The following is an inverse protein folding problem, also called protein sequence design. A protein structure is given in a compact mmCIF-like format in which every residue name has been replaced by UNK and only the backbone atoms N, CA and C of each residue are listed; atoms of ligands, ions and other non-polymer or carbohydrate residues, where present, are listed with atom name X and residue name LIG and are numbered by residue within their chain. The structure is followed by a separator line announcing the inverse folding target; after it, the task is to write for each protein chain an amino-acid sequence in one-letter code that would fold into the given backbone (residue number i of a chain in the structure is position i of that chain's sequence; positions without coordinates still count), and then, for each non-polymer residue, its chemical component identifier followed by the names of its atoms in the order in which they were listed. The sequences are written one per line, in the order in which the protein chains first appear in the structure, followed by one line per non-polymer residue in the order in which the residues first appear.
data_IF_643678045247
#
_entry.id   IF_643678045247
#
_cell.length_a   1.000
_cell.length_b   1.000
_cell.length_c   1.000
_cell.angle_alpha   90.00
_cell.angle_beta   90.00
_cell.angle_gamma   90.00
#
_symmetry.space_group_name_H-M   'P 1'
#
loop_
_entity.id
_entity.type
_entity.pdbx_description
1 polymer ?
#
# COMPACT_ATOMS: atom_id res chain seq x y z
N UNK A 1 32.83 51.09 60.01
CA UNK A 1 31.40 51.34 60.20
C UNK A 1 31.23 51.77 58.72
N UNK A 2 30.43 51.03 58.39
CA UNK A 2 29.59 51.11 56.53
C UNK A 2 30.29 50.25 55.76
N UNK A 3 28.76 48.72 56.12
CA UNK A 3 28.70 47.60 55.40
C UNK A 3 28.01 48.50 54.23
N UNK A 4 28.33 48.34 53.07
CA UNK A 4 27.57 48.29 51.71
C UNK A 4 26.74 46.78 51.43
N UNK A 5 25.53 46.77 51.69
CA UNK A 5 24.72 45.56 50.99
C UNK A 5 24.60 45.40 50.00
N UNK A 6 24.77 44.51 49.08
CA UNK A 6 24.69 44.60 47.57
C UNK A 6 23.62 43.30 47.87
N UNK A 7 22.06 43.77 47.01
CA UNK A 7 20.88 42.98 46.89
C UNK A 7 21.34 42.40 45.27
N UNK A 8 21.50 41.33 45.08
CA UNK A 8 21.12 40.70 44.11
C UNK A 8 19.01 39.97 43.51
N UNK A 9 19.47 41.27 42.90
CA UNK A 9 17.58 40.84 42.32
C UNK A 9 18.28 39.54 41.69
N UNK A 10 17.67 37.94 42.49
CA UNK A 10 17.62 37.09 41.09
C UNK A 10 16.21 37.01 40.18
N UNK A 11 16.38 37.49 39.26
CA UNK A 11 15.58 37.04 37.98
C UNK A 11 15.03 35.66 37.66
N UNK A 12 14.26 35.19 38.64
CA UNK A 12 13.82 33.91 37.98
C UNK A 12 13.11 33.74 36.79
N UNK A 13 13.18 33.72 35.56
CA UNK A 13 13.40 34.10 34.22
C UNK A 13 12.06 32.52 34.17
N UNK A 14 11.20 32.27 34.94
CA UNK A 14 9.57 31.24 34.62
C UNK A 14 9.57 31.05 33.03
N UNK A 15 10.36 30.31 32.29
CA UNK A 15 10.23 29.56 31.13
C UNK A 15 9.06 28.92 31.03
N UNK A 16 8.08 29.37 30.88
CA UNK A 16 6.85 28.73 30.50
C UNK A 16 7.24 28.33 29.17
N UNK A 17 7.02 26.42 29.46
CA UNK A 17 6.91 25.70 28.43
C UNK A 17 5.47 26.17 28.03
N UNK A 18 5.41 26.91 26.75
CA UNK A 18 3.93 26.48 26.04
C UNK A 18 4.11 25.33 25.42
N UNK A 19 3.57 24.81 26.47
CA UNK A 19 3.27 23.11 25.48
C UNK A 19 1.78 24.10 24.91
N UNK A 20 2.11 24.11 23.02
CA UNK A 20 1.24 24.88 22.28
C UNK A 20 0.42 23.28 22.22
N UNK A 21 -0.81 23.44 23.21
CA UNK A 21 -1.80 22.15 23.34
C UNK A 21 -2.45 22.53 21.41
N UNK A 22 -1.61 21.87 20.15
CA UNK A 22 -2.18 22.11 18.74
C UNK A 22 -3.59 21.25 18.71
N UNK A 23 -4.64 22.08 18.80
CA UNK A 23 -5.80 21.92 18.79
C UNK A 23 -5.86 20.47 17.38
N UNK A 24 -5.91 19.28 17.26
CA UNK A 24 -5.68 18.37 15.86
C UNK A 24 -6.38 19.04 15.31
N UNK A 25 -5.83 19.34 13.96
CA UNK A 25 -6.29 19.97 12.52
C UNK A 25 -7.76 19.77 12.10
N UNK A 26 -8.82 20.07 12.39
CA UNK A 26 -9.85 19.30 11.52
C UNK A 26 -9.90 19.12 10.27
N UNK A 27 -10.39 17.78 9.67
CA UNK A 27 -10.14 17.17 8.39
C UNK A 27 -11.20 18.69 7.68
N UNK A 28 -10.28 18.95 6.15
CA UNK A 28 -10.11 19.79 5.36
C UNK A 28 -11.81 19.23 4.48
N UNK A 29 -12.84 20.46 4.05
CA UNK A 29 -14.00 20.16 4.22
C UNK A 29 -14.08 19.87 2.53
N UNK A 30 -12.99 20.04 1.64
CA UNK A 30 -13.23 19.50 0.30
C UNK A 30 -12.66 17.98 0.14
N UNK A 31 -12.09 17.38 1.33
CA UNK A 31 -11.55 16.27 1.17
C UNK A 31 -12.34 15.37 2.03
N UNK A 32 -13.60 15.84 3.30
CA UNK A 32 -14.56 15.58 3.20
C UNK A 32 -15.71 14.79 2.22
N UNK A 33 -15.79 15.86 1.37
CA UNK A 33 -16.70 16.08 0.44
C UNK A 33 -16.39 15.20 -0.49
N UNK A 34 -14.66 15.06 -0.73
CA UNK A 34 -14.67 13.99 -1.88
C UNK A 34 -14.69 12.46 -1.57
N UNK A 35 -14.64 12.19 0.03
CA UNK A 35 -14.54 10.81 0.66
C UNK A 35 -16.39 10.47 0.16
N UNK A 36 -17.36 11.36 0.89
CA UNK A 36 -18.61 11.63 0.69
C UNK A 36 -19.20 11.07 -0.83
N UNK A 37 -18.82 11.78 -2.32
CA UNK A 37 -18.54 11.60 -3.36
C UNK A 37 -18.22 9.83 -3.96
N UNK A 38 -17.33 9.64 -3.20
CA UNK A 38 -16.46 8.48 -3.38
C UNK A 38 -17.65 7.07 -3.08
N UNK A 39 -18.35 7.53 -1.27
CA UNK A 39 -19.48 6.74 -0.94
C UNK A 39 -20.54 6.40 -1.53
N UNK A 40 -20.92 7.43 -2.46
CA UNK A 40 -22.17 7.24 -3.24
C UNK A 40 -22.00 6.04 -4.47
N UNK A 41 -20.44 6.00 -4.80
CA UNK A 41 -20.10 4.69 -5.37
C UNK A 41 -20.28 3.80 -5.34
N UNK A 42 -20.09 3.19 -3.78
CA UNK A 42 -20.64 1.90 -3.09
C UNK A 42 -21.53 1.63 -2.82
N UNK A 43 -21.74 0.56 -2.49
CA UNK A 43 -23.22 -0.10 -2.04
C UNK A 43 -22.65 -1.39 -1.17
N UNK A 44 -23.09 -1.70 0.06
CA UNK A 44 -22.75 -3.20 0.13
C UNK A 44 -23.63 -4.46 0.20
N UNK A 45 -23.40 -5.40 0.01
CA UNK A 45 -23.50 -6.68 -0.09
C UNK A 45 -23.54 -7.39 1.10
N UNK A 46 -24.77 -7.34 1.78
CA UNK A 46 -24.82 -8.59 3.01
C UNK A 46 -24.64 -10.08 2.67
N UNK A 47 -24.32 -10.85 1.40
CA UNK A 47 -23.79 -11.71 1.45
C UNK A 47 -22.54 -12.40 1.66
N UNK A 48 -21.62 -10.61 1.93
CA UNK A 48 -20.29 -11.30 1.50
C UNK A 48 -19.78 -11.16 3.02
N UNK A 49 -18.94 -11.72 3.68
CA UNK A 49 -18.49 -11.98 4.75
C UNK A 49 -17.50 -10.38 5.10
N UNK A 50 -18.09 -10.04 5.87
CA UNK A 50 -16.72 -9.26 6.27
C UNK A 50 -16.36 -9.49 8.14
N UNK A 51 -14.69 -8.53 7.56
CA UNK A 51 -14.08 -9.17 9.16
C UNK A 51 -14.54 -8.87 10.25
N UNK A 52 -14.59 -7.41 9.85
CA UNK A 52 -15.54 -6.47 10.79
C UNK A 52 -17.17 -6.64 10.72
N UNK A 53 -17.75 -6.59 11.85
CA UNK A 53 -19.07 -6.48 12.11
C UNK A 53 -19.89 -5.75 11.69
N UNK A 54 -19.32 -4.42 10.73
CA UNK A 54 -20.01 -3.68 9.78
C UNK A 54 -19.13 -2.60 9.29
N UNK A 55 -19.45 -2.00 8.01
CA UNK A 55 -19.11 -1.45 6.70
C UNK A 55 -18.20 -0.31 7.28
N UNK A 56 -16.77 0.34 7.24
CA UNK A 56 -16.42 1.64 7.44
C UNK A 56 -16.90 2.89 7.02
N UNK A 57 -17.42 2.73 5.97
CA UNK A 57 -18.24 3.95 5.42
C UNK A 57 -19.57 3.95 6.38
N UNK A 58 -20.00 3.16 7.48
CA UNK A 58 -21.39 3.98 8.11
C UNK A 58 -21.36 4.93 8.66
N UNK A 59 -20.14 4.72 9.54
CA UNK A 59 -19.44 6.11 9.79
C UNK A 59 -20.02 7.28 9.47
N UNK A 60 -19.40 7.09 8.10
CA UNK A 60 -19.39 8.62 7.20
C UNK A 60 -20.46 9.44 6.88
N UNK A 61 -20.52 10.26 7.52
CA UNK A 61 -21.62 11.49 7.59
C UNK A 61 -21.23 12.86 7.74
N UNK A 62 -22.16 13.75 7.36
CA UNK A 62 -21.72 14.89 7.82
C UNK A 62 -22.14 15.64 8.86
N UNK A 63 -22.06 15.55 9.83
CA UNK A 63 -22.64 15.93 11.22
C UNK A 63 -21.30 15.64 11.91
N UNK A 64 -20.50 14.89 11.36
CA UNK A 64 -18.79 14.77 11.94
C UNK A 64 -17.56 15.13 11.20
N UNK A 65 -16.28 15.50 12.23
CA UNK A 65 -15.26 15.87 11.52
C UNK A 65 -15.07 14.55 10.45
N UNK A 66 -14.27 14.45 9.15
CA UNK A 66 -13.76 12.70 8.53
C UNK A 66 -12.98 12.34 9.20
N UNK A 67 -11.83 12.96 10.03
CA UNK A 67 -10.84 12.35 10.67
C UNK A 67 -11.52 11.18 11.69
N UNK A 68 -12.40 11.46 12.23
CA UNK A 68 -13.15 10.58 13.08
C UNK A 68 -14.32 9.28 12.43
N UNK A 69 -13.99 9.32 11.27
CA UNK A 69 -14.65 8.10 10.59
C UNK A 69 -14.09 7.37 10.43
N UNK A 70 -14.83 5.78 10.69
CA UNK A 70 -14.15 4.71 10.40
C UNK A 70 -13.24 4.31 9.42
N UNK A 71 -11.90 4.21 9.21
CA UNK A 71 -10.94 3.91 8.04
C UNK A 71 -10.51 5.23 7.49
N UNK A 72 -10.84 5.93 8.62
CA UNK A 72 -10.03 7.99 7.41
C UNK A 72 -8.94 8.06 8.43
N UNK A 73 -8.00 8.41 8.33
CA UNK A 73 -6.67 8.84 9.21
C UNK A 73 -6.31 9.75 8.22
N UNK A 74 -6.44 11.15 9.30
CA UNK A 74 -5.79 12.49 8.75
C UNK A 74 -4.02 12.56 9.43
N UNK A 75 -3.17 13.33 8.72
CA UNK A 75 -2.19 13.94 9.26
C UNK A 75 -2.42 15.11 10.68
N UNK A 76 -2.04 14.73 11.63
CA UNK A 76 -2.66 15.15 12.97
C UNK A 76 -2.03 16.72 12.86
N UNK A 77 -1.59 17.43 12.11
CA UNK A 77 -0.83 18.72 11.79
C UNK A 77 -1.72 19.55 10.58
N UNK A 78 -1.58 18.91 9.76
CA UNK A 78 -3.06 19.49 8.66
C UNK A 78 -3.74 19.23 8.42
N UNK A 79 -4.43 18.16 9.35
CA UNK A 79 -5.86 17.40 8.81
C UNK A 79 -6.55 17.40 7.47
N UNK A 80 -5.21 16.50 6.78
CA UNK A 80 -4.98 15.95 5.83
C UNK A 80 -5.40 14.62 5.87
N UNK A 81 -6.84 14.27 5.01
CA UNK A 81 -6.59 12.58 4.40
C UNK A 81 -5.46 12.17 4.12
N UNK A 82 -4.52 11.01 5.14
CA UNK A 82 -3.58 10.59 4.66
C UNK A 82 -3.66 8.73 4.39
N UNK A 83 -4.72 8.16 5.21
CA UNK A 83 -5.05 7.00 4.91
C UNK A 83 -6.52 6.55 4.77
N UNK A 84 -6.92 6.04 3.59
CA UNK A 84 -7.82 5.15 3.69
C UNK A 84 -8.11 3.93 3.57
N UNK A 85 -8.61 3.05 4.78
CA UNK A 85 -8.55 1.64 5.10
C UNK A 85 -10.39 1.43 4.88
N UNK A 86 -10.65 0.60 3.58
CA UNK A 86 -12.27 0.44 3.74
C UNK A 86 -11.48 -1.07 3.32
N UNK A 87 -10.67 -1.92 4.19
CA UNK A 87 -10.25 -3.35 3.93
C UNK A 87 -11.70 -4.38 4.73
N UNK A 88 -12.13 -5.28 3.98
CA UNK A 88 -13.10 -6.28 4.94
C UNK A 88 -14.36 -6.03 4.90
N UNK A 89 -14.87 -4.68 4.63
CA UNK A 89 -16.23 -3.86 4.39
C UNK A 89 -17.77 -4.34 3.43
N UNK A 90 -17.44 -5.42 3.23
CA UNK A 90 -18.74 -5.81 2.61
C UNK A 90 -18.85 -4.83 1.18
N UNK A 91 -18.20 -3.92 0.89
CA UNK A 91 -18.07 -2.98 -0.21
C UNK A 91 -18.24 -3.90 -1.31
N UNK A 92 -19.49 -3.64 -2.23
CA UNK A 92 -19.77 -3.92 -4.05
C UNK A 92 -19.34 -2.25 -4.78
N UNK A 93 -18.58 -1.93 -5.61
CA UNK A 93 -18.35 -0.52 -6.03
C UNK A 93 -17.94 -0.66 -7.32
N UNK A 94 -17.88 0.22 -7.90
CA UNK A 94 -17.32 0.49 -9.52
C UNK A 94 -16.49 1.76 -8.83
N UNK A 95 -15.12 1.92 -9.48
CA UNK A 95 -14.02 2.97 -9.38
C UNK A 95 -14.18 3.15 -11.01
N UNK A 96 -14.38 4.26 -11.43
CA UNK A 96 -13.76 4.84 -12.54
C UNK A 96 -12.92 6.00 -13.04
N UNK A 97 -12.27 5.96 -14.11
CA UNK A 97 -11.21 6.68 -13.59
C UNK A 97 -11.48 8.45 -13.95
N UNK A 98 -12.82 8.61 -13.59
CA UNK A 98 -13.24 10.03 -12.91
C UNK A 98 -13.53 9.84 -11.95
N UNK A 99 -13.24 8.85 -10.95
CA UNK A 99 -13.67 8.51 -9.49
C UNK A 99 -13.09 10.09 -8.19
N UNK A 100 -13.67 10.30 -7.36
CA UNK A 100 -13.70 11.66 -6.88
C UNK A 100 -12.09 11.52 -6.03
N UNK A 101 -12.05 10.01 -5.67
CA UNK A 101 -11.31 9.25 -4.60
C UNK A 101 -9.51 9.67 -5.11
N UNK A 102 -9.41 9.77 -6.42
CA UNK A 102 -7.93 10.24 -6.87
C UNK A 102 -7.68 11.63 -7.35
N UNK A 103 -8.53 12.32 -6.07
CA UNK A 103 -8.66 13.87 -5.66
C UNK A 103 -7.43 13.74 -4.50
N UNK A 104 -7.67 12.46 -3.88
CA UNK A 104 -6.79 12.59 -2.07
C UNK A 104 -5.56 12.45 -2.22
N UNK A 105 -4.77 13.74 -3.17
CA UNK A 105 -3.91 13.53 -3.40
C UNK A 105 -2.32 13.51 -2.62
N UNK A 106 -2.47 13.40 -1.61
CA UNK A 106 -1.89 13.08 -0.14
C UNK A 106 -1.83 11.82 0.70
N UNK A 107 -2.58 10.98 0.10
CA UNK A 107 -3.14 9.29 0.47
C UNK A 107 -1.39 8.59 0.69
N UNK A 108 -1.05 8.11 1.88
CA UNK A 108 -0.05 7.45 2.08
C UNK A 108 -0.54 5.90 2.29
N UNK A 109 -1.83 6.18 2.95
CA UNK A 109 -2.00 4.48 2.48
C UNK A 109 -3.45 4.30 1.87
N UNK A 110 -3.83 3.21 0.72
CA UNK A 110 -5.12 2.87 0.51
C UNK A 110 -4.98 1.31 0.82
N UNK A 111 -5.93 0.76 1.77
CA UNK A 111 -6.09 -0.73 1.62
C UNK A 111 -8.03 -0.55 0.67
N UNK A 112 -8.10 -0.91 0.27
CA UNK A 112 -9.42 -1.85 -0.65
C UNK A 112 -9.57 -3.26 -0.56
N UNK A 113 -8.46 -4.44 0.49
CA UNK A 113 -8.50 -5.65 0.27
C UNK A 113 -9.60 -6.42 0.58
N UNK A 114 -10.14 -7.36 0.19
CA UNK A 114 -11.41 -8.26 0.90
C UNK A 114 -12.38 -7.18 0.41
N UNK A 115 -12.92 -6.72 -0.22
CA UNK A 115 -13.81 -6.67 -1.19
C UNK A 115 -14.30 -6.63 -2.49
N UNK A 116 -15.89 -6.42 -2.72
CA UNK A 116 -15.73 -6.53 -4.34
C UNK A 116 -16.54 -5.75 -5.14
N UNK A 117 -14.83 -5.36 -5.72
CA UNK A 117 -14.25 -4.22 -7.02
C UNK A 117 -14.92 -5.23 -8.53
N UNK A 118 -15.27 -6.00 -8.41
CA UNK A 118 -15.81 -6.94 -9.66
C UNK A 118 -15.74 -6.04 -11.01
N UNK A 119 -16.95 -4.89 -10.95
CA UNK A 119 -16.93 -4.34 -11.77
C UNK A 119 -15.66 -3.37 -12.29
N UNK A 120 -14.61 -3.30 -11.52
CA UNK A 120 -13.75 -2.00 -11.37
C UNK A 120 -12.23 -2.82 -12.46
N UNK A 121 -11.31 -2.21 -12.79
CA UNK A 121 -10.18 -2.28 -13.19
C UNK A 121 -9.24 -1.69 -12.30
N UNK A 122 -7.62 -1.86 -12.19
CA UNK A 122 -6.75 -1.31 -11.61
C UNK A 122 -6.24 0.07 -12.45
N UNK A 123 -6.69 0.88 -12.43
CA UNK A 123 -6.55 1.71 -13.44
C UNK A 123 -5.17 2.87 -13.33
N UNK A 124 -4.74 3.28 -14.52
CA UNK A 124 -3.36 3.87 -14.46
C UNK A 124 -3.51 5.53 -13.35
N UNK A 125 -4.73 5.94 -13.25
CA UNK A 125 -4.90 7.05 -11.98
C UNK A 125 -4.48 6.88 -10.40
N UNK A 126 -4.20 5.53 -10.43
CA UNK A 126 -3.68 5.04 -9.11
C UNK A 126 -2.15 5.01 -8.97
N UNK A 127 -1.66 5.22 -10.11
CA UNK A 127 -0.15 5.57 -10.62
C UNK A 127 -0.01 7.37 -9.77
N UNK A 128 -1.01 7.98 -10.01
CA UNK A 128 -0.97 9.63 -9.23
C UNK A 128 -0.93 9.64 -7.96
N UNK A 129 -0.48 8.50 -7.22
CA UNK A 129 -0.68 8.49 -5.89
C UNK A 129 0.65 8.58 -5.27
N UNK A 130 1.40 9.97 -5.89
CA UNK A 130 3.00 9.84 -5.55
C UNK A 130 3.20 9.73 -4.21
N UNK A 131 2.56 9.92 -2.86
CA UNK A 131 2.99 9.75 -1.62
C UNK A 131 2.67 8.49 -0.84
N UNK A 132 2.02 7.58 -1.85
CA UNK A 132 1.62 6.08 -1.41
C UNK A 132 2.89 5.43 -1.08
N UNK A 133 3.21 4.64 0.27
CA UNK A 133 3.55 3.73 1.02
C UNK A 133 2.98 2.39 0.99
N UNK A 134 1.77 2.45 1.36
CA UNK A 134 0.87 1.31 0.78
C UNK A 134 -0.12 1.23 0.24
N UNK A 135 -0.07 0.09 -0.81
CA UNK A 135 -1.21 -0.11 -1.90
C UNK A 135 -1.55 -1.33 -1.32
N UNK A 136 -3.08 -1.79 -0.86
CA UNK A 136 -3.75 -3.21 -0.95
C UNK A 136 -5.24 -3.09 -1.52
N UNK A 137 -4.81 -4.03 -2.87
CA UNK A 137 -6.18 -3.96 -3.57
C UNK A 137 -6.49 -5.94 -3.91
N UNK A 138 -5.62 -6.64 -2.87
CA UNK A 138 -6.17 -8.08 -2.43
C UNK A 138 -7.10 -8.73 -2.57
N UNK A 139 -7.85 -9.94 -2.81
CA UNK A 139 -8.59 -10.31 -2.62
C UNK A 139 -9.95 -9.54 -3.01
N UNK A 140 -10.17 -8.47 -3.88
CA UNK A 140 -10.72 -7.55 -4.32
C UNK A 140 -11.66 -7.94 -5.27
N UNK A 141 -11.37 -8.85 -6.25
CA UNK A 141 -12.43 -9.13 -7.52
C UNK A 141 -11.93 -8.23 -8.61
N UNK A 142 -10.80 -7.62 -8.26
CA UNK A 142 -10.32 -6.49 -9.50
C UNK A 142 -9.75 -7.55 -10.65
N UNK A 143 -9.94 -6.90 -12.00
CA UNK A 143 -9.85 -7.97 -12.86
C UNK A 143 -9.23 -6.89 -14.25
N UNK A 144 -8.43 -7.71 -14.97
CA UNK A 144 -7.60 -7.47 -16.56
C UNK A 144 -6.09 -6.92 -16.45
N UNK A 145 -5.88 -5.68 -16.93
CA UNK A 145 -4.60 -5.79 -17.21
C UNK A 145 -3.60 -4.65 -15.36
N UNK A 146 -2.81 -4.72 -15.14
CA UNK A 146 -2.16 -4.38 -14.17
C UNK A 146 -1.46 -2.99 -14.89
N UNK A 147 -1.71 -1.60 -15.03
CA UNK A 147 -0.70 -0.63 -15.82
C UNK A 147 0.61 -0.25 -15.35
N UNK A 148 1.32 0.27 -16.26
CA UNK A 148 2.72 0.39 -15.88
C UNK A 148 3.02 1.46 -15.20
N UNK A 149 1.22 2.47 -14.87
CA UNK A 149 1.64 3.69 -14.07
C UNK A 149 1.92 3.11 -12.61
N UNK A 150 1.69 2.37 -12.09
CA UNK A 150 1.80 1.94 -10.70
C UNK A 150 3.04 1.41 -10.40
N UNK A 151 4.11 1.59 -11.18
CA UNK A 151 5.59 1.76 -11.20
C UNK A 151 5.96 3.25 -10.83
N UNK A 152 5.23 4.05 -10.79
CA UNK A 152 5.20 5.65 -10.35
C UNK A 152 5.18 5.66 -9.02
N UNK A 153 4.85 4.82 -8.40
CA UNK A 153 4.51 4.84 -6.98
C UNK A 153 5.98 4.90 -6.24
N UNK A 154 6.62 5.92 -6.39
CA UNK A 154 8.09 5.94 -6.20
C UNK A 154 8.51 5.59 -4.50
N UNK A 155 7.29 5.97 -4.17
CA UNK A 155 7.18 5.96 -2.07
C UNK A 155 7.06 4.69 -1.59
N UNK A 156 6.40 3.90 -2.58
CA UNK A 156 6.03 2.54 -2.26
C UNK A 156 6.61 1.55 -1.35
N UNK A 157 6.29 0.94 -0.31
CA UNK A 157 6.69 0.08 0.64
C UNK A 157 6.31 -1.24 0.45
N UNK A 158 4.86 -1.16 0.34
CA UNK A 158 3.65 -2.43 0.40
C UNK A 158 3.34 -2.27 -0.63
N UNK A 159 2.88 -3.34 -1.48
CA UNK A 159 2.13 -3.96 -2.56
C UNK A 159 1.34 -5.36 -2.77
N UNK A 160 0.15 -4.98 -2.35
CA UNK A 160 -0.26 -6.28 -2.64
C UNK A 160 -1.70 -6.13 -3.47
N UNK A 161 -1.32 -7.53 -4.25
CA UNK A 161 -2.26 -7.32 -5.65
C UNK A 161 -3.35 -8.42 -5.95
N UNK A 162 -2.68 -9.47 -5.31
CA UNK A 162 -3.05 -11.32 -5.12
C UNK A 162 -4.79 -10.96 -5.57
N UNK A 163 -5.31 -11.44 -6.35
CA UNK A 163 -6.77 -11.46 -6.90
C UNK A 163 -7.47 -12.61 -6.14
N UNK A 164 -8.69 -12.48 -6.52
CA UNK A 164 -9.86 -13.58 -5.85
C UNK A 164 -9.55 -14.77 -6.95
N UNK A 165 -10.23 -15.67 -6.51
CA UNK A 165 -9.93 -16.55 -6.65
C UNK A 165 -10.64 -16.84 -8.64
N UNK A 166 -11.96 -16.18 -8.42
CA UNK A 166 -12.84 -15.84 -9.64
C UNK A 166 -12.30 -14.41 -11.04
N UNK A 167 -10.98 -13.90 -9.80
CA UNK A 167 -10.77 -12.65 -11.14
C UNK A 167 -9.51 -13.07 -11.88
N UNK A 168 -9.45 -12.74 -13.45
CA UNK A 168 -8.06 -12.74 -13.46
C UNK A 168 -7.27 -11.11 -13.70
N UNK A 169 -6.02 -11.34 -12.97
CA UNK A 169 -5.34 -10.20 -13.08
C UNK A 169 -4.05 -10.46 -14.34
N UNK A 170 -3.31 -9.54 -14.99
CA UNK A 170 -2.41 -9.51 -15.54
C UNK A 170 -1.24 -8.37 -16.15
N UNK A 171 -0.29 -8.82 -15.69
CA UNK A 171 1.03 -8.17 -15.67
C UNK A 171 1.99 -8.62 -16.70
N UNK A 172 2.21 -7.83 -17.91
CA UNK A 172 3.07 -7.96 -19.16
C UNK A 172 4.16 -8.26 -18.35
N UNK A 173 5.34 -8.78 -18.76
CA UNK A 173 6.76 -8.81 -19.01
C UNK A 173 7.17 -7.44 -18.45
N UNK A 174 6.99 -6.28 -19.40
CA UNK A 174 7.23 -4.84 -19.71
C UNK A 174 6.98 -4.54 -18.53
N UNK A 175 5.86 -4.29 -17.99
CA UNK A 175 5.46 -3.91 -16.95
C UNK A 175 5.95 -4.23 -15.21
N UNK A 176 6.28 -5.64 -15.35
CA UNK A 176 6.94 -6.22 -14.16
C UNK A 176 8.43 -5.67 -14.14
N UNK A 177 9.08 -5.78 -14.98
CA UNK A 177 10.38 -4.98 -15.29
C UNK A 177 10.59 -3.78 -14.53
N UNK A 178 9.79 -2.90 -15.17
CA UNK A 178 9.47 -1.36 -14.63
C UNK A 178 9.18 -1.09 -13.11
N UNK A 179 7.95 -2.41 -12.74
CA UNK A 179 7.07 -2.15 -11.39
C UNK A 179 8.83 -2.88 -10.88
N UNK A 180 9.36 -4.30 -10.90
CA UNK A 180 10.72 -4.49 -9.79
C UNK A 180 11.44 -3.44 -10.13
N UNK A 181 12.06 -2.40 -11.50
CA UNK A 181 13.37 -1.46 -11.58
C UNK A 181 12.33 -0.13 -10.59
N UNK A 182 11.62 0.20 -10.68
CA UNK A 182 11.69 1.69 -10.40
C UNK A 182 10.89 1.78 -9.11
N UNK A 183 10.08 1.07 -8.31
CA UNK A 183 9.92 0.45 -6.76
C UNK A 183 11.20 0.72 -6.03
N UNK A 184 11.74 1.34 -6.05
CA UNK A 184 13.08 1.13 -5.56
C UNK A 184 13.07 1.29 -3.72
N UNK A 185 12.21 1.46 -3.14
CA UNK A 185 11.82 1.45 -1.45
C UNK A 185 10.84 0.67 -0.91
N UNK A 186 10.60 -0.84 -2.27
CA UNK A 186 9.68 -1.71 -1.64
C UNK A 186 10.13 -2.80 -0.82
N UNK A 187 9.07 -3.06 0.21
CA UNK A 187 9.62 -4.08 1.23
C UNK A 187 8.77 -5.02 1.20
N UNK A 188 7.62 -4.77 0.74
CA UNK A 188 6.61 -6.26 0.71
C UNK A 188 6.17 -6.05 -0.77
N UNK A 189 6.20 -7.27 -1.80
CA UNK A 189 5.39 -7.69 -3.13
C UNK A 189 4.61 -8.68 -2.90
N UNK A 190 3.84 -8.59 -3.03
CA UNK A 190 2.72 -9.83 -3.19
C UNK A 190 1.80 -9.82 -4.51
N UNK A 191 2.41 -10.90 -5.71
CA UNK A 191 1.41 -10.94 -7.07
C UNK A 191 1.25 -12.30 -7.11
N UNK A 192 0.77 -12.93 -6.08
CA UNK A 192 0.64 -14.30 -6.42
C UNK A 192 -0.80 -14.52 -7.03
N UNK A 193 -0.87 -15.60 -7.96
CA UNK A 193 -1.57 -15.89 -8.75
C UNK A 193 -1.95 -14.98 -9.41
N UNK A 194 -1.01 -13.99 -10.15
CA UNK A 194 -1.31 -13.05 -11.29
C UNK A 194 -0.71 -13.67 -12.26
N UNK A 195 -1.27 -13.73 -13.87
CA UNK A 195 -1.04 -13.83 -15.07
C UNK A 195 0.19 -13.23 -15.46
N UNK A 196 2.09 -13.75 -15.24
CA UNK A 196 3.20 -12.45 -15.85
C UNK A 196 3.17 -13.17 -16.98
N UNK A 197 3.25 -14.68 -16.47
CA UNK A 197 4.37 -15.73 -18.04
C UNK A 197 5.46 -15.05 -18.67
N UNK A 198 6.13 -14.85 -17.54
CA UNK A 198 7.33 -14.44 -18.02
C UNK A 198 8.34 -14.67 -17.35
N UNK A 199 10.04 -14.57 -17.57
CA UNK A 199 10.74 -14.44 -16.88
C UNK A 199 10.77 -13.17 -15.36
N UNK A 200 11.73 -14.03 -14.47
CA UNK A 200 11.92 -12.64 -13.23
C UNK A 200 13.32 -12.03 -13.61
N UNK A 201 13.09 -10.43 -13.86
CA UNK A 201 14.13 -9.74 -14.21
C UNK A 201 15.03 -9.39 -12.79
N UNK A 202 16.59 -9.24 -13.20
CA UNK A 202 16.66 -8.90 -11.37
C UNK A 202 17.16 -7.95 -10.55
N UNK A 203 16.58 -6.88 -11.42
CA UNK A 203 16.16 -5.65 -10.69
C UNK A 203 15.33 -5.88 -9.45
N UNK A 204 15.90 -5.44 -8.42
CA UNK A 204 15.05 -6.00 -7.17
C UNK A 204 15.44 -4.28 -5.92
N UNK A 205 14.50 -4.23 -5.44
CA UNK A 205 14.72 -2.95 -4.19
C UNK A 205 15.39 -4.01 -2.96
N UNK A 206 17.16 -3.44 -2.84
CA UNK A 206 17.71 -3.68 -1.40
C UNK A 206 17.12 -3.81 -0.36
N UNK A 207 16.06 -3.04 0.12
CA UNK A 207 14.75 -3.02 1.09
C UNK A 207 13.83 -4.02 0.91
N UNK A 208 13.52 -5.10 0.22
CA UNK A 208 12.89 -6.08 -0.08
C UNK A 208 12.88 -7.01 0.86
N UNK A 209 11.64 -7.26 1.97
CA UNK A 209 11.79 -8.52 2.92
C UNK A 209 11.12 -9.27 2.78
N UNK A 210 9.85 -9.23 1.67
CA UNK A 210 8.82 -10.39 1.05
C UNK A 210 8.66 -9.95 -0.33
N UNK A 211 8.92 -11.46 -0.83
CA UNK A 211 8.45 -11.33 -2.24
C UNK A 211 7.96 -12.75 -2.19
N UNK A 212 6.11 -12.76 -3.21
CA UNK A 212 5.56 -13.85 -3.29
C UNK A 212 5.13 -13.04 -4.43
N UNK A 213 5.63 -14.86 -5.16
CA UNK A 213 4.80 -14.27 -7.09
C UNK A 213 4.70 -16.02 -7.20
N UNK A 214 4.18 -16.66 -6.12
CA UNK A 214 3.28 -17.74 -6.42
C UNK A 214 2.52 -18.06 -6.85
N UNK A 215 2.62 -19.26 -8.24
CA UNK A 215 0.85 -19.53 -9.31
C UNK A 215 1.21 -17.80 -10.19
N UNK A 216 2.16 -17.61 -11.22
CA UNK A 216 1.94 -16.81 -11.43
C UNK A 216 2.59 -16.65 -12.98
N UNK A 217 2.82 -17.94 -13.46
CA UNK A 217 3.02 -18.67 -15.03
C UNK A 217 4.55 -18.26 -14.95
N UNK A 218 5.58 -17.81 -14.16
CA UNK A 218 6.81 -17.50 -14.29
C UNK A 218 7.86 -18.81 -14.76
N UNK A 219 8.27 -18.71 -15.50
CA UNK A 219 9.48 -19.68 -16.05
C UNK A 219 10.64 -19.14 -16.21
N UNK A 220 11.77 -19.87 -16.26
CA UNK A 220 13.38 -19.84 -16.66
C UNK A 220 14.25 -20.13 -15.67
N UNK A 221 15.12 -18.85 -15.50
CA UNK A 221 15.82 -18.96 -14.21
C UNK A 221 15.70 -18.16 -13.19
N UNK A 222 15.34 -18.32 -12.02
CA UNK A 222 15.66 -17.56 -10.97
C UNK A 222 16.75 -16.74 -11.28
N UNK A 223 16.62 -15.62 -11.13
CA UNK A 223 17.87 -14.45 -10.89
C UNK A 223 18.89 -14.79 -9.62
N UNK A 224 20.01 -15.09 -9.60
CA UNK A 224 20.86 -14.97 -8.39
C UNK A 224 21.26 -13.54 -7.87
N UNK A 225 20.48 -12.56 -8.09
CA UNK A 225 20.56 -11.33 -7.42
C UNK A 225 19.24 -11.52 -6.36
N UNK A 226 18.14 -12.20 -6.45
CA UNK A 226 17.36 -12.43 -5.21
C UNK A 226 17.84 -13.15 -3.68
N UNK A 227 18.79 -13.98 -4.14
CA UNK A 227 19.54 -14.54 -3.09
C UNK A 227 20.85 -13.97 -2.35
N UNK A 228 21.07 -12.40 -3.04
CA UNK A 228 22.27 -11.74 -2.31
C UNK A 228 20.86 -10.86 -1.75
N UNK A 229 19.88 -10.48 -1.88
CA UNK A 229 18.77 -9.47 -0.96
C UNK A 229 18.96 -9.62 0.25
N UNK A 230 19.74 -8.61 0.98
CA UNK A 230 20.39 -8.25 2.49
C UNK A 230 19.21 -8.38 3.14
N UNK A 231 18.06 -8.35 2.90
CA UNK A 231 16.73 -8.35 3.98
C UNK A 231 15.93 -9.55 3.99
N UNK A 232 16.01 -10.03 3.04
CA UNK A 232 14.95 -10.92 2.33
C UNK A 232 14.75 -12.01 3.25
N UNK A 233 13.72 -11.89 3.50
CA UNK A 233 12.96 -13.45 4.50
C UNK A 233 12.08 -14.10 4.16
N UNK A 234 11.18 -13.78 3.28
CA UNK A 234 9.96 -14.52 2.69
C UNK A 234 10.43 -14.26 1.50
N UNK A 235 10.49 -15.50 0.68
CA UNK A 235 10.60 -15.82 -0.57
C UNK A 235 9.43 -16.93 -0.95
N UNK A 236 8.72 -16.83 -1.94
CA UNK A 236 6.87 -17.39 -2.07
C UNK A 236 6.97 -17.83 -3.40
N UNK A 237 8.13 -18.80 -4.45
CA UNK A 237 7.81 -18.65 -5.61
C UNK A 237 6.92 -19.89 -6.26
N UNK A 238 6.43 -20.79 -5.32
CA UNK A 238 5.96 -22.07 -5.32
C UNK A 238 5.07 -21.73 -6.65
N UNK A 239 4.80 -23.24 -7.32
CA UNK A 239 3.53 -23.47 -8.28
C UNK A 239 3.96 -22.68 -9.57
N UNK A 240 5.55 -22.46 -9.84
CA UNK A 240 5.66 -21.95 -10.81
C UNK A 240 6.44 -22.95 -11.86
N UNK A 241 5.73 -23.94 -12.30
CA UNK A 241 6.31 -25.29 -12.81
C UNK A 241 7.41 -25.58 -13.73
N UNK A 242 7.52 -24.12 -14.88
CA UNK A 242 8.71 -24.11 -15.59
C UNK A 242 9.83 -22.69 -15.14
N UNK A 243 9.65 -22.65 -13.87
CA UNK A 243 10.88 -22.03 -13.08
C UNK A 243 12.12 -22.95 -12.82
N UNK A 244 13.09 -22.79 -12.63
CA UNK A 244 14.39 -23.54 -12.42
C UNK A 244 15.26 -22.99 -11.73
N UNK A 245 15.73 -22.97 -10.62
CA UNK A 245 16.76 -22.40 -9.98
C UNK A 245 17.92 -23.08 -9.25
N UNK A 246 19.21 -22.38 -9.73
CA UNK A 246 20.52 -22.94 -8.32
C UNK A 246 20.97 -22.01 -7.85
N UNK A 247 21.24 -22.56 -6.55
CA UNK A 247 21.94 -21.42 -5.56
C UNK A 247 23.31 -21.98 -5.86
N UNK A 248 24.33 -20.94 -6.03
CA UNK A 248 26.13 -21.08 -6.17
C UNK A 248 26.31 -20.95 -5.15
N UNK A 249 26.95 -21.57 -4.19
CA UNK A 249 28.05 -22.12 -3.10
C UNK A 249 29.30 -20.77 -3.64
N UNK A 250 29.49 -20.06 -2.35
CA UNK A 250 30.92 -19.92 -2.38
C UNK A 250 31.86 -20.66 -2.99
N UNK A 251 31.97 -21.89 -3.08
CA UNK A 251 33.15 -22.46 -3.55
C UNK A 251 32.75 -22.73 -4.87
N UNK A 252 32.00 -22.29 -5.51
CA UNK A 252 31.63 -22.25 -7.01
C UNK A 252 30.22 -24.08 -7.41
N UNK A 253 30.49 -24.64 -6.58
CA UNK A 253 28.84 -25.55 -6.28
C UNK A 253 27.88 -25.11 -6.67
N UNK A 254 26.83 -25.70 -7.64
CA UNK A 254 25.74 -25.46 -7.63
C UNK A 254 24.73 -26.81 -6.94
N UNK A 255 23.71 -26.37 -6.17
CA UNK A 255 22.61 -26.65 -5.84
C UNK A 255 21.55 -26.34 -6.40
N UNK A 256 20.68 -27.79 -7.41
CA UNK A 256 19.57 -27.03 -7.89
C UNK A 256 18.01 -27.25 -6.71
N UNK A 257 17.04 -25.94 -6.82
CA UNK A 257 16.32 -25.74 -5.91
C UNK A 257 14.62 -25.97 -6.88
N UNK A 258 15.38 -27.98 -7.02
CA UNK A 258 14.24 -28.27 -7.66
C UNK A 258 13.10 -28.99 -6.78
N UNK A 259 12.63 -28.72 -5.14
CA UNK A 259 12.01 -29.30 -4.43
C UNK A 259 11.50 -28.10 -3.01
N UNK A 260 11.63 -27.34 -3.57
CA UNK A 260 10.96 -26.29 -2.78
C UNK A 260 10.20 -25.02 -3.64
N UNK A 261 9.48 -25.07 -5.17
CA UNK A 261 9.04 -24.23 -5.83
C UNK A 261 7.79 -25.47 -6.06
#
# INVERSE_FOLDING_TARGET
MGYRQFSFLIFVCFCQLSFSSSVPHSCLKDQSTTLLKFKETLTLDPSLVTCSSYSYTSSWNTSRDCCLWDGVICDEMTGCVIELNLSCSGLVGKIDSNSSLFQLSRLQRLDFSSNNFSNSHILPEFGRFSRLTLLDLSDSYFSGHIPSDISHLSQLQSLHLSPSFETILRLTAHDLKLLLQNLTKLRELDLTSINISSTIPPNFSSHLTTLRMGNTGLYGIIPDSIFHLPNLETLVLQNNNQLSGYFRRPNGTSVHLSSFM
#
